data_IF_231040270118
#
_entry.id   IF_231040270118
#
_cell.length_a   1.000
_cell.length_b   1.000
_cell.length_c   1.000
_cell.angle_alpha   90.00
_cell.angle_beta   90.00
_cell.angle_gamma   90.00
#
_symmetry.space_group_name_H-M   'P 1'
#
loop_
_entity.id
_entity.type
_entity.pdbx_description
1 polymer ?
#
# COMPACT_ATOMS: atom_id res chain seq x y z
N UNK A 1 -11.24 5.90 9.53
CA UNK A 1 -10.53 7.07 9.48
C UNK A 1 -10.52 7.86 8.46
N UNK A 2 -10.73 9.38 8.85
CA UNK A 2 -10.49 10.33 7.76
C UNK A 2 -9.00 11.00 7.97
N UNK A 3 -8.07 11.39 7.22
CA UNK A 3 -6.88 11.53 7.17
C UNK A 3 -6.52 12.87 5.89
N UNK A 4 -6.41 13.92 6.68
CA UNK A 4 -6.27 15.11 5.89
C UNK A 4 -4.63 15.16 5.39
N UNK A 5 -4.27 15.15 4.67
CA UNK A 5 -3.40 15.39 3.74
C UNK A 5 -2.25 16.32 4.42
N UNK A 6 -2.55 17.58 4.26
CA UNK A 6 -2.18 18.74 5.30
C UNK A 6 -1.07 18.17 6.93
N UNK A 7 -2.46 17.49 7.63
CA UNK A 7 -2.32 17.37 9.09
C UNK A 7 -0.87 16.29 9.07
N UNK A 8 -1.56 14.99 8.01
CA UNK A 8 -0.70 13.73 7.92
C UNK A 8 1.16 14.49 7.25
N UNK A 9 1.41 15.43 6.55
CA UNK A 9 2.45 15.96 6.56
C UNK A 9 2.80 16.95 7.43
N UNK A 10 2.42 17.88 8.05
CA UNK A 10 2.62 18.11 9.12
C UNK A 10 3.21 17.28 10.08
N UNK A 11 2.51 16.41 11.08
CA UNK A 11 2.54 15.26 12.37
C UNK A 11 4.35 14.47 11.42
N UNK A 12 4.14 14.30 10.04
CA UNK A 12 5.40 13.63 9.90
C UNK A 12 6.61 14.55 9.66
N UNK A 13 6.63 15.88 10.72
CA UNK A 13 7.94 16.24 11.06
C UNK A 13 7.95 16.20 12.08
N UNK A 14 7.23 15.85 13.13
CA UNK A 14 7.26 15.35 14.64
C UNK A 14 7.39 14.28 14.89
N UNK A 15 9.07 14.00 15.55
CA UNK A 15 8.90 12.24 15.99
C UNK A 15 8.59 11.56 16.73
N UNK A 16 8.15 10.71 16.65
CA UNK A 16 7.26 10.14 17.96
C UNK A 16 5.87 10.49 17.60
N UNK A 17 5.64 11.00 16.44
CA UNK A 17 3.85 11.65 16.53
C UNK A 17 2.88 10.07 16.09
N UNK A 18 1.44 10.47 15.87
CA UNK A 18 0.89 9.66 15.06
C UNK A 18 1.03 9.28 13.49
N UNK A 19 1.96 9.92 12.85
CA UNK A 19 2.14 9.22 12.05
C UNK A 19 3.22 7.85 11.98
N UNK A 20 4.15 8.06 12.38
CA UNK A 20 4.65 7.37 13.03
C UNK A 20 4.22 5.68 13.20
N UNK A 21 3.30 5.99 13.94
CA UNK A 21 2.06 4.78 14.18
C UNK A 21 1.67 4.33 13.14
N UNK A 22 1.18 5.21 11.99
CA UNK A 22 0.26 5.15 10.70
C UNK A 22 1.53 4.03 10.05
N UNK A 23 2.21 5.16 9.65
CA UNK A 23 3.41 4.12 9.01
C UNK A 23 4.15 2.60 9.24
N UNK A 24 4.12 2.26 10.89
CA UNK A 24 4.50 1.22 11.18
C UNK A 24 3.40 -0.02 11.13
N UNK A 25 1.74 0.43 11.67
CA UNK A 25 1.08 -0.49 11.13
C UNK A 25 0.67 -1.18 9.82
N UNK A 26 0.67 0.38 8.94
CA UNK A 26 0.57 0.12 7.34
C UNK A 26 1.85 -0.82 7.09
N UNK A 27 3.41 -0.28 7.17
CA UNK A 27 3.89 -1.28 6.51
C UNK A 27 4.30 -2.63 7.04
N UNK A 28 4.07 -2.45 8.41
CA UNK A 28 4.01 -3.72 9.34
C UNK A 28 3.06 -5.29 8.34
N UNK A 29 1.62 -4.58 8.65
CA UNK A 29 0.75 -5.30 7.97
C UNK A 29 0.76 -5.77 6.47
N UNK A 30 1.17 -4.61 5.70
CA UNK A 30 1.44 -4.87 4.46
C UNK A 30 2.13 -5.83 4.05
N UNK A 31 3.32 -6.14 4.54
CA UNK A 31 4.26 -6.72 4.30
C UNK A 31 4.60 -8.20 4.98
N UNK A 32 3.92 -8.66 6.09
CA UNK A 32 3.15 -9.54 6.62
C UNK A 32 2.36 -10.54 5.57
N UNK A 33 0.87 -9.65 5.20
CA UNK A 33 0.43 -10.38 3.80
C UNK A 33 1.42 -11.18 3.08
N UNK A 34 2.49 -10.47 2.55
CA UNK A 34 3.17 -10.61 1.53
C UNK A 34 4.52 -12.15 2.62
N UNK A 35 4.04 -12.58 3.99
CA UNK A 35 4.90 -13.40 4.40
C UNK A 35 6.00 -12.88 4.78
N UNK A 36 6.18 -11.55 5.54
CA UNK A 36 7.28 -10.76 5.76
C UNK A 36 7.60 -11.49 6.97
N UNK A 37 8.81 -11.60 8.07
CA UNK A 37 9.08 -12.10 9.07
C UNK A 37 9.49 -11.19 10.12
N UNK A 38 9.21 -9.94 9.72
CA UNK A 38 9.39 -8.54 10.83
C UNK A 38 8.52 -8.63 11.80
N UNK A 39 9.14 -7.98 13.00
CA UNK A 39 7.44 -8.00 14.25
C UNK A 39 7.60 -6.25 13.66
N UNK A 40 6.18 -5.80 14.70
CA UNK A 40 6.18 -4.49 14.68
C UNK A 40 6.93 -3.61 15.26
N UNK A 41 7.48 -4.25 16.44
CA UNK A 41 8.38 -4.28 17.68
C UNK A 41 10.15 -3.79 16.64
N UNK A 42 10.18 -4.45 15.71
CA UNK A 42 11.35 -3.96 15.21
C UNK A 42 11.25 -2.93 14.09
N UNK A 43 10.31 -2.91 13.60
CA UNK A 43 9.98 -1.47 12.85
C UNK A 43 9.85 -0.27 13.44
N UNK A 44 9.68 -0.04 14.85
CA UNK A 44 9.57 0.59 15.76
C UNK A 44 10.98 1.41 16.26
N UNK A 45 11.62 -0.03 16.12
CA UNK A 45 13.14 -0.16 16.72
C UNK A 45 14.17 0.35 15.73
N UNK A 46 13.65 0.41 14.41
CA UNK A 46 14.40 0.80 13.23
C UNK A 46 14.25 2.27 13.39
N UNK A 47 13.18 2.66 13.15
CA UNK A 47 12.78 4.17 13.29
C UNK A 47 13.36 4.78 14.05
N UNK A 48 13.15 4.69 15.41
CA UNK A 48 14.27 5.18 16.24
C UNK A 48 15.79 5.06 16.80
N UNK A 49 15.90 4.02 16.64
CA UNK A 49 17.74 3.80 16.81
C UNK A 49 18.38 3.35 15.16
N UNK A 50 18.09 2.73 14.07
CA UNK A 50 18.09 2.40 12.90
C UNK A 50 19.30 1.06 12.96
N UNK A 51 18.65 0.64 14.19
CA UNK A 51 19.08 -0.98 14.42
C UNK A 51 17.71 -2.03 13.76
N UNK A 52 18.36 -3.31 13.22
CA UNK A 52 17.92 -4.58 13.02
C UNK A 52 18.54 -5.53 13.54
N UNK A 53 17.97 -6.15 14.54
CA UNK A 53 18.24 -7.46 15.37
C UNK A 53 17.77 -8.51 14.59
N UNK A 54 18.88 -9.68 14.77
CA UNK A 54 18.50 -11.05 14.43
C UNK A 54 18.84 -11.52 13.31
N UNK A 55 18.38 -12.67 12.54
CA UNK A 55 18.98 -13.16 11.53
C UNK A 55 17.68 -13.09 10.69
N UNK A 56 17.83 -12.18 9.83
CA UNK A 56 17.20 -12.14 8.38
C UNK A 56 17.73 -12.22 7.00
N UNK A 57 17.02 -12.37 6.10
CA UNK A 57 17.79 -12.83 4.88
C UNK A 57 17.94 -10.93 4.54
N UNK A 58 19.04 -10.52 3.82
CA UNK A 58 19.41 -9.24 3.28
C UNK A 58 18.36 -8.99 2.72
N UNK A 59 17.82 -9.51 2.13
CA UNK A 59 16.61 -8.87 0.94
C UNK A 59 15.35 -8.74 1.99
N UNK A 60 15.13 -9.32 2.40
CA UNK A 60 13.94 -9.02 3.45
C UNK A 60 14.26 -7.77 4.66
N UNK A 61 15.43 -7.45 4.82
CA UNK A 61 15.87 -6.14 5.30
C UNK A 61 15.76 -5.24 4.30
N UNK A 62 16.34 -5.24 3.27
CA UNK A 62 15.68 -4.24 2.31
C UNK A 62 14.56 -3.97 1.67
N UNK A 63 13.51 -5.17 1.62
CA UNK A 63 12.31 -4.72 1.29
C UNK A 63 11.86 -4.49 2.16
N UNK A 64 11.89 -4.11 3.85
CA UNK A 64 11.28 -3.68 4.93
C UNK A 64 11.94 -2.17 5.05
N UNK A 65 12.77 -2.22 4.60
CA UNK A 65 13.49 -0.85 4.80
C UNK A 65 12.54 0.25 3.76
N UNK A 66 12.57 -0.56 2.79
CA UNK A 66 12.35 0.50 0.92
C UNK A 66 10.86 0.44 1.26
N UNK A 67 9.92 -0.26 2.13
CA UNK A 67 8.57 -0.07 2.43
C UNK A 67 8.76 0.90 3.05
N UNK A 68 9.32 1.42 4.44
CA UNK A 68 8.98 2.34 4.60
C UNK A 68 9.33 3.60 4.45
N UNK A 69 10.54 3.96 3.42
CA UNK A 69 10.53 4.95 2.54
C UNK A 69 9.83 4.91 1.49
N UNK A 70 9.03 3.52 0.80
CA UNK A 70 8.00 4.24 -0.42
C UNK A 70 6.82 4.53 0.69
N UNK A 71 6.32 4.80 2.14
CA UNK A 71 5.32 4.82 2.67
C UNK A 71 5.71 6.13 2.80
N UNK A 72 7.17 7.04 3.58
CA UNK A 72 7.19 8.48 3.53
C UNK A 72 7.27 8.72 1.69
N UNK A 73 7.55 8.51 1.31
CA UNK A 73 7.26 9.08 -0.31
C UNK A 73 5.85 9.05 -0.79
N UNK A 74 5.35 8.00 -0.42
CA UNK A 74 3.71 8.65 -0.71
C UNK A 74 3.32 9.95 -0.09
N UNK A 75 3.35 9.69 0.82
CA UNK A 75 2.64 10.77 2.07
C UNK A 75 3.51 12.47 1.41
N UNK A 76 4.88 12.36 0.96
CA UNK A 76 5.25 13.62 0.34
C UNK A 76 4.84 13.96 -1.11
N UNK A 77 4.52 13.04 -1.83
CA UNK A 77 3.87 13.43 -2.99
C UNK A 77 2.47 13.29 -3.28
N UNK A 78 1.39 13.67 -2.37
CA UNK A 78 0.19 13.69 -1.98
C UNK A 78 0.02 14.82 -3.41
N UNK A 79 -1.26 14.68 -4.09
CA UNK A 79 -1.25 15.46 -4.95
C UNK A 79 -0.64 15.16 -6.29
N UNK A 80 0.73 14.24 -6.86
CA UNK A 80 1.32 13.86 -7.80
C UNK A 80 0.32 12.93 -8.30
N UNK A 81 -0.14 12.95 -9.40
CA UNK A 81 -1.10 12.02 -10.39
C UNK A 81 -0.13 10.38 -10.16
N UNK A 82 -1.20 9.88 -10.16
CA UNK A 82 -0.74 8.08 -10.45
C UNK A 82 -0.81 7.90 -11.70
N UNK A 83 0.09 8.15 -12.29
CA UNK A 83 0.87 7.88 -13.91
C UNK A 83 1.74 6.64 -13.59
N UNK A 84 2.04 6.05 -14.87
CA UNK A 84 3.04 4.96 -15.24
C UNK A 84 4.67 5.40 -14.82
N UNK A 85 4.52 6.78 -14.92
CA UNK A 85 6.16 7.19 -14.27
C UNK A 85 6.23 7.28 -12.79
N UNK A 86 4.92 8.07 -12.41
CA UNK A 86 5.22 7.59 -10.72
C UNK A 86 5.06 6.48 -10.24
N UNK A 87 4.45 5.53 -10.96
CA UNK A 87 4.02 3.57 -10.54
C UNK A 87 5.28 3.27 -10.45
N UNK A 88 5.64 3.57 -11.65
CA UNK A 88 7.33 2.91 -11.79
C UNK A 88 8.43 3.43 -10.77
N UNK A 89 8.42 4.48 -10.34
CA UNK A 89 9.27 5.51 -9.59
C UNK A 89 9.06 4.87 -8.09
N UNK A 90 8.01 4.71 -7.54
CA UNK A 90 7.47 3.90 -6.51
C UNK A 90 7.91 3.02 -6.63
N UNK A 91 7.74 1.73 -7.37
CA UNK A 91 8.21 0.38 -7.55
C UNK A 91 9.65 0.16 -7.67
N UNK A 92 10.45 1.29 -8.50
CA UNK A 92 12.10 1.39 -8.22
C UNK A 92 12.30 1.28 -6.71
N UNK A 93 11.83 2.47 -6.30
CA UNK A 93 11.87 2.44 -4.72
C UNK A 93 11.94 1.44 -3.53
N UNK A 94 10.57 0.64 -4.13
CA UNK A 94 10.51 -0.63 -3.26
C UNK A 94 11.48 -1.49 -3.62
N UNK A 95 11.76 -1.88 -4.56
CA UNK A 95 12.52 -2.77 -5.04
C UNK A 95 14.36 -2.65 -4.36
N UNK A 96 14.55 -1.15 -4.66
CA UNK A 96 15.70 -0.85 -4.44
C UNK A 96 16.92 -1.64 -3.40
N UNK A 97 17.54 -2.00 -3.84
CA UNK A 97 19.40 -2.79 -3.43
C UNK A 97 18.55 -4.64 -3.19
N UNK A 98 17.71 -4.73 -3.90
CA UNK A 98 17.48 -6.18 -3.72
C UNK A 98 17.64 -6.79 -4.89
N UNK A 99 17.27 -8.33 -4.56
CA UNK A 99 18.33 -9.35 -5.82
C UNK A 99 17.15 -8.45 -7.44
N UNK A 100 16.14 -8.32 -7.35
CA UNK A 100 14.99 -7.56 -8.41
C UNK A 100 15.59 -6.30 -9.13
N UNK A 101 16.14 -5.63 -8.10
CA UNK A 101 17.69 -4.46 -8.50
C UNK A 101 18.63 -4.70 -9.20
N UNK A 102 19.06 -5.66 -8.70
CA UNK A 102 20.51 -6.15 -9.04
C UNK A 102 20.09 -7.13 -10.50
N UNK A 103 19.30 -7.70 -11.04
CA UNK A 103 18.71 -8.01 -12.36
C UNK A 103 18.19 -6.90 -13.51
N UNK A 104 17.76 -5.76 -12.92
CA UNK A 104 16.95 -4.47 -13.79
C UNK A 104 16.15 -4.78 -13.97
N UNK A 105 15.03 -5.44 -12.69
CA UNK A 105 13.81 -5.45 -12.52
C UNK A 105 12.66 -4.62 -12.02
N UNK A 106 13.47 -3.71 -11.51
CA UNK A 106 13.09 -2.80 -10.11
C UNK A 106 12.53 -1.24 -11.41
N UNK A 107 11.59 -1.04 -10.80
CA UNK A 107 10.93 0.19 -11.71
C UNK A 107 10.54 -0.30 -13.37
N UNK A 108 10.52 -1.31 -13.51
CA UNK A 108 9.72 -1.72 -14.99
C UNK A 108 8.52 -2.67 -14.72
N UNK A 109 7.78 -2.52 -16.16
CA UNK A 109 6.83 -3.93 -15.76
C UNK A 109 7.37 -4.92 -16.30
N UNK A 110 6.67 -6.02 -16.15
CA UNK A 110 7.26 -7.82 -15.81
C UNK A 110 7.71 -7.74 -17.45
N UNK A 111 8.51 -8.68 -17.78
CA UNK A 111 8.59 -9.41 -18.99
C UNK A 111 8.58 -10.60 -19.17
N UNK A 112 8.52 -11.22 -18.20
CA UNK A 112 7.85 -12.74 -18.26
C UNK A 112 6.41 -12.90 -18.09
N UNK A 113 6.07 -14.05 -18.24
CA UNK A 113 4.59 -14.02 -17.18
C UNK A 113 4.75 -14.92 -15.86
N UNK A 114 3.87 -14.15 -15.03
CA UNK A 114 4.10 -14.41 -13.23
C UNK A 114 2.41 -15.30 -13.25
N UNK A 115 2.69 -15.93 -12.27
CA UNK A 115 1.24 -16.49 -11.34
C UNK A 115 1.46 -16.07 -9.99
N UNK A 116 0.10 -16.00 -10.05
CA UNK A 116 -0.60 -16.44 -8.41
C UNK A 116 0.00 -17.88 -7.71
N UNK A 117 0.49 -17.79 -6.58
CA UNK A 117 0.41 -18.78 -6.07
C UNK A 117 -0.94 -19.84 -5.49
N UNK A 118 -1.83 -20.68 -5.39
CA UNK A 118 -2.58 -21.13 -4.73
C UNK A 118 -3.63 -20.57 -5.32
N UNK A 119 -3.66 -19.81 -6.68
CA UNK A 119 -5.18 -19.47 -6.87
C UNK A 119 -4.85 -19.32 -8.95
N UNK A 120 -5.89 -20.00 -9.42
CA UNK A 120 -6.45 -20.10 -10.71
C UNK A 120 -7.04 -18.59 -11.19
N UNK A 121 -6.15 -18.12 -11.39
CA UNK A 121 -6.76 -16.54 -12.05
C UNK A 121 -5.50 -16.53 -12.92
N UNK A 122 -5.88 -16.03 -14.29
CA UNK A 122 -5.21 -15.47 -15.34
C UNK A 122 -4.97 -14.23 -15.34
N UNK A 123 -3.76 -13.96 -15.10
CA UNK A 123 -2.86 -12.35 -14.82
C UNK A 123 -2.39 -11.74 -16.16
N UNK A 124 -2.67 -10.88 -16.70
CA UNK A 124 -2.25 -9.80 -17.83
C UNK A 124 -1.04 -10.47 -18.19
N UNK A 125 -0.55 -10.66 -19.80
CA UNK A 125 0.22 -10.81 -20.31
C UNK A 125 1.55 -10.00 -20.17
N UNK A 126 2.52 -10.12 -20.12
CA UNK A 126 4.18 -9.05 -20.58
C UNK A 126 3.79 -8.07 -21.24
N UNK A 127 3.02 -8.22 -22.64
CA UNK A 127 2.70 -7.51 -23.84
C UNK A 127 1.42 -6.94 -23.72
N UNK A 128 0.70 -6.87 -22.74
CA UNK A 128 -0.51 -6.21 -22.46
C UNK A 128 -0.76 -5.79 -21.59
N UNK A 129 0.37 -5.60 -20.37
CA UNK A 129 0.50 -4.81 -19.43
C UNK A 129 0.45 -3.33 -19.53
N UNK A 130 1.53 -2.93 -20.21
CA UNK A 130 1.34 -1.60 -20.76
C UNK A 130 0.19 -0.67 -20.99
N UNK A 131 -0.66 -1.43 -22.09
CA UNK A 131 -2.09 -0.92 -22.46
C UNK A 131 -3.00 -0.75 -21.22
N UNK A 132 -3.12 -2.13 -20.96
CA UNK A 132 -4.32 -2.13 -19.75
C UNK A 132 -4.10 -1.13 -18.43
N UNK A 133 -2.53 -0.78 -17.82
CA UNK A 133 -2.04 0.23 -16.98
C UNK A 133 -2.64 1.20 -17.59
N UNK A 134 -2.84 2.09 -19.07
CA UNK A 134 -2.79 2.99 -19.76
C UNK A 134 -4.37 3.32 -19.36
N UNK A 135 -4.75 2.07 -19.54
CA UNK A 135 -6.26 1.96 -19.51
C UNK A 135 -6.70 2.52 -18.17
N UNK A 136 -6.17 1.57 -16.95
CA UNK A 136 -6.56 1.81 -15.66
C UNK A 136 -6.35 3.30 -15.02
N UNK A 137 -5.39 3.95 -15.67
CA UNK A 137 -5.00 4.85 -15.07
C UNK A 137 -6.08 6.30 -16.00
N UNK A 138 -6.14 6.00 -16.96
CA UNK A 138 -7.66 6.69 -17.45
C UNK A 138 -9.12 6.49 -16.79
N UNK A 139 -9.32 5.39 -16.31
CA UNK A 139 -10.03 5.18 -15.95
C UNK A 139 -10.37 5.66 -14.45
N UNK A 140 -9.09 5.64 -13.36
CA UNK A 140 -9.32 6.60 -12.52
C UNK A 140 -9.26 7.63 -12.50
N UNK A 141 -8.77 8.45 -13.63
CA UNK A 141 -8.32 10.01 -13.70
C UNK A 141 -10.06 10.60 -14.16
N UNK A 142 -11.10 9.77 -15.04
CA UNK A 142 -12.27 9.75 -15.36
C UNK A 142 -13.21 9.75 -14.25
N UNK A 143 -13.02 9.02 -13.06
CA UNK A 143 -13.65 8.20 -12.22
C UNK A 143 -14.49 9.49 -11.06
N UNK A 144 -15.05 9.32 -10.24
CA UNK A 144 -15.79 10.18 -9.15
C UNK A 144 -14.53 10.06 -7.92
N UNK A 145 -13.68 9.22 -7.71
CA UNK A 145 -12.81 9.14 -6.77
C UNK A 145 -13.86 8.89 -5.48
N UNK A 146 -14.59 7.78 -5.44
CA UNK A 146 -15.02 6.91 -4.40
C UNK A 146 -14.42 6.47 -3.59
N UNK A 147 -14.69 5.36 -2.28
CA UNK A 147 -14.21 4.09 -2.05
C UNK A 147 -14.25 2.81 -2.87
N UNK A 148 -15.56 2.83 -3.81
CA UNK A 148 -15.78 1.87 -4.63
C UNK A 148 -14.70 1.99 -5.89
N UNK A 149 -14.53 3.34 -6.33
CA UNK A 149 -13.55 3.75 -7.23
C UNK A 149 -12.17 3.22 -6.80
N UNK A 150 -12.05 3.47 -5.86
CA UNK A 150 -10.20 2.94 -5.08
C UNK A 150 -10.33 1.41 -4.93
N UNK A 151 -11.18 0.95 -4.45
CA UNK A 151 -11.63 -0.47 -4.38
C UNK A 151 -11.39 -1.59 -5.97
N UNK A 152 -12.17 -0.63 -6.80
CA UNK A 152 -11.97 -1.35 -8.09
C UNK A 152 -10.23 -1.09 -8.85
N UNK A 153 -9.88 -0.10 -8.92
CA UNK A 153 -8.81 0.01 -9.08
C UNK A 153 -7.32 -0.86 -8.44
N UNK A 154 -8.11 -0.98 -7.46
CA UNK A 154 -6.82 -2.20 -6.69
C UNK A 154 -7.09 -3.66 -7.01
N UNK A 155 -8.42 -3.85 -7.67
CA UNK A 155 -8.78 -5.07 -8.34
C UNK A 155 -8.41 -5.47 -9.70
N UNK A 156 -8.48 -4.38 -10.24
CA UNK A 156 -8.16 -4.60 -11.67
C UNK A 156 -6.44 -4.33 -12.21
N UNK A 157 -5.92 -3.73 -10.64
CA UNK A 157 -4.26 -3.74 -10.57
C UNK A 157 -3.75 -4.91 -10.46
N UNK A 158 -4.70 -5.31 -9.50
CA UNK A 158 -3.88 -7.18 -9.18
C UNK A 158 -4.48 -7.91 -10.12
N UNK A 159 -5.41 -7.58 -11.30
CA UNK A 159 -5.54 -8.62 -12.38
C UNK A 159 -4.20 -8.42 -13.15
N UNK A 160 -3.94 -7.13 -13.44
CA UNK A 160 -2.95 -6.56 -14.41
C UNK A 160 -1.69 -7.32 -13.59
N UNK A 161 -1.57 -6.90 -12.26
CA UNK A 161 -0.19 -7.55 -11.82
C UNK A 161 0.74 -7.34 -12.54
N UNK A 162 1.51 -6.25 -12.68
CA UNK A 162 2.31 -5.55 -13.93
C UNK A 162 3.64 -5.54 -13.50
N UNK A 163 3.94 -5.84 -12.48
CA UNK A 163 5.42 -6.40 -11.71
C UNK A 163 5.42 -7.80 -11.96
N UNK A 164 7.00 -8.18 -11.64
CA UNK A 164 7.15 -9.35 -11.48
C UNK A 164 7.38 -10.06 -9.82
N UNK A 165 7.42 -9.02 -9.44
CA UNK A 165 7.20 -8.87 -7.35
C UNK A 165 6.45 -7.58 -6.96
N UNK A 166 6.04 -7.63 -5.99
CA UNK A 166 5.69 -6.25 -5.43
C UNK A 166 4.35 -6.04 -5.37
N UNK A 167 3.23 -6.56 -6.18
CA UNK A 167 1.87 -5.70 -6.79
C UNK A 167 1.75 -5.80 -5.54
N UNK A 168 0.96 -6.54 -4.61
CA UNK A 168 0.18 -6.34 -3.45
C UNK A 168 0.86 -5.24 -2.67
N UNK A 169 2.03 -5.07 -2.33
CA UNK A 169 2.58 -3.75 -1.89
C UNK A 169 2.24 -2.51 -2.18
N UNK A 170 2.68 -2.32 -3.68
CA UNK A 170 2.07 -1.22 -4.50
C UNK A 170 0.68 -1.06 -4.37
N UNK A 171 -0.26 -2.49 -4.59
CA UNK A 171 -1.39 -1.85 -4.78
C UNK A 171 -2.17 -1.20 -3.35
N UNK A 172 -1.30 -1.68 -2.54
CA UNK A 172 -2.06 -1.31 -0.60
C UNK A 172 -1.51 0.25 -0.87
N UNK A 173 -0.52 0.21 -1.37
CA UNK A 173 0.30 1.80 -1.51
C UNK A 173 -0.33 2.80 -2.21
N UNK A 174 -1.07 2.57 -3.44
CA UNK A 174 -1.95 3.07 -4.42
C UNK A 174 -3.89 3.17 -3.58
N UNK A 175 -3.83 2.57 -2.77
CA UNK A 175 -4.86 2.65 -2.05
C UNK A 175 -4.96 3.53 -1.04
N UNK A 176 -3.41 3.56 -0.25
CA UNK A 176 -3.69 4.49 0.81
C UNK A 176 -3.38 6.08 0.40
N UNK A 177 -2.76 5.85 -1.00
CA UNK A 177 -2.69 7.00 -1.53
C UNK A 177 -3.76 8.09 -2.03
N UNK A 178 -4.68 6.75 -2.87
CA UNK A 178 -6.37 7.35 -3.38
C UNK A 178 -7.10 7.96 -2.15
N UNK A 179 -6.68 7.12 -0.80
CA UNK A 179 -7.93 7.41 0.12
C UNK A 179 -7.80 8.69 0.76
N UNK A 180 -6.30 9.15 0.70
CA UNK A 180 -6.12 10.51 1.32
C UNK A 180 -6.46 11.75 0.54
N UNK A 181 -5.44 11.38 -0.69
CA UNK A 181 -5.90 12.69 -1.57
C UNK A 181 -7.55 12.60 -1.42
N UNK A 182 -8.35 12.27 -1.53
CA UNK A 182 -9.08 11.73 -1.83
C UNK A 182 -10.60 12.16 -0.93
N UNK A 183 -10.10 12.48 -0.33
CA UNK A 183 -10.82 12.82 1.80
C UNK A 183 -11.70 11.67 1.58
N UNK A 184 -11.28 10.21 1.83
CA UNK A 184 -11.68 9.18 2.20
C UNK A 184 -11.62 8.58 3.05
N UNK A 185 -12.02 8.12 3.74
CA UNK A 185 -12.16 6.92 4.74
C UNK A 185 -10.73 5.70 4.58
N UNK A 186 -9.65 6.23 5.19
CA UNK A 186 -8.42 5.51 5.06
C UNK A 186 -8.66 4.19 6.01
N UNK A 187 -7.87 3.38 5.26
CA UNK A 187 -7.75 1.50 6.06
C UNK A 187 -6.32 1.25 6.14
N UNK A 188 -6.28 0.09 6.73
CA UNK A 188 -4.72 -0.99 6.59
C UNK A 188 -5.67 -2.35 6.60
N UNK A 189 -5.11 -2.85 5.56
CA UNK A 189 -5.77 -4.26 5.69
C UNK A 189 -4.74 -5.13 6.65
N UNK A 190 -5.34 -5.36 7.44
CA UNK A 190 -4.79 -6.33 8.67
C UNK A 190 -4.05 -7.62 8.29
N UNK A 191 -2.87 -7.93 8.78
CA UNK A 191 -2.73 -9.56 8.35
C UNK A 191 -3.56 -10.80 8.60
N UNK A 192 -4.41 -10.47 9.95
CA UNK A 192 -5.83 -11.03 10.70
C UNK A 192 -6.18 -10.99 9.95
N UNK A 193 -6.81 -10.28 9.06
CA UNK A 193 -7.73 -10.29 8.02
C UNK A 193 -6.94 -10.70 6.36
N UNK A 194 -5.96 -11.15 6.20
CA UNK A 194 -5.22 -11.38 4.83
C UNK A 194 -6.13 -12.30 4.16
N UNK A 195 -6.69 -13.43 4.85
CA UNK A 195 -7.48 -14.39 4.31
C UNK A 195 -8.19 -13.99 3.61
N UNK A 196 -9.35 -13.48 4.08
CA UNK A 196 -10.77 -13.14 3.51
C UNK A 196 -10.89 -12.07 2.78
N UNK A 197 -9.14 -10.89 2.89
CA UNK A 197 -8.96 -10.13 2.01
C UNK A 197 -8.24 -11.16 0.56
N UNK A 198 -7.57 -11.91 0.56
CA UNK A 198 -6.80 -12.77 -1.00
C UNK A 198 -8.58 -13.94 -1.25
N UNK A 199 -8.93 -13.76 -0.67
CA UNK A 199 -10.37 -14.45 -0.93
C UNK A 199 -11.93 -13.30 -1.55
N UNK A 200 -11.60 -12.43 -1.18
CA UNK A 200 -12.47 -11.65 -1.73
C UNK A 200 -11.79 -10.82 -2.97
N UNK A 201 -10.26 -10.62 -3.14
CA UNK A 201 -9.95 -10.13 -4.21
C UNK A 201 -10.04 -11.32 -5.13
N UNK A 202 -9.67 -12.67 -5.18
CA UNK A 202 -10.06 -13.55 -5.93
C UNK A 202 -11.80 -13.95 -6.37
N UNK A 203 -12.65 -13.46 -5.29
CA UNK A 203 -13.75 -13.61 -5.68
C UNK A 203 -14.78 -12.02 -6.56
N UNK A 204 -13.79 -11.26 -6.63
CA UNK A 204 -14.39 -10.02 -7.52
C UNK A 204 -13.28 -9.99 -9.08
N UNK A 205 -12.29 -10.43 -8.94
CA UNK A 205 -11.52 -10.87 -9.51
C UNK A 205 -12.57 -11.63 -10.92
N UNK A 206 -12.42 -13.02 -10.47
CA UNK A 206 -13.45 -14.32 -10.84
C UNK A 206 -14.63 -13.65 -11.12
N UNK A 207 -15.29 -13.75 -10.36
CA UNK A 207 -16.98 -13.41 -10.60
C UNK A 207 -17.58 -12.18 -10.52
N UNK A 208 -17.00 -10.87 -10.49
CA UNK A 208 -16.93 -9.72 -9.99
C UNK A 208 -17.86 -9.75 -8.58
N UNK A 209 -17.49 -10.52 -8.13
CA UNK A 209 -18.43 -10.39 -6.89
C UNK A 209 -17.61 -9.45 -5.49
N UNK A 210 -17.99 -8.44 -5.55
CA UNK A 210 -16.67 -7.39 -4.13
C UNK A 210 -17.67 -7.65 -2.68
N UNK A 211 -18.53 -8.88 -2.48
CA UNK A 211 -18.93 -8.72 -1.15
C UNK A 211 -18.34 -8.75 0.08
N UNK A 212 -16.97 -9.90 -0.20
CA UNK A 212 -16.41 -10.72 0.73
C UNK A 212 -15.38 -9.36 1.02
N UNK A 213 -14.90 -9.07 -0.22
CA UNK A 213 -13.53 -7.93 -0.11
C UNK A 213 -14.21 -6.56 0.38
N UNK A 214 -15.52 -6.42 0.26
CA UNK A 214 -16.42 -4.82 0.78
C UNK A 214 -16.83 -5.24 2.70
N UNK A 215 -16.85 -6.61 2.90
CA UNK A 215 -16.93 -7.17 4.40
C UNK A 215 -15.64 -6.18 5.10
N UNK A 216 -14.75 -7.19 4.42
CA UNK A 216 -13.24 -7.62 4.83
C UNK A 216 -12.69 -5.54 4.97
N UNK A 217 -13.05 -4.99 4.20
CA UNK A 217 -12.34 -3.71 3.88
C UNK A 217 -13.32 -2.69 5.47
N UNK A 218 -14.46 -2.92 5.66
CA UNK A 218 -15.53 -2.50 6.72
C UNK A 218 -14.98 -3.08 8.04
N UNK A 219 -14.30 -4.24 7.92
CA UNK A 219 -13.68 -4.50 9.10
C UNK A 219 -12.79 -4.02 9.61
N UNK A 220 -11.49 -4.01 8.51
CA UNK A 220 -10.28 -3.33 8.58
C UNK A 220 -10.18 -1.77 8.57
N UNK A 221 -11.49 -0.80 8.66
CA UNK A 221 -11.11 0.25 8.98
C UNK A 221 -12.03 0.03 10.23
N UNK A 222 -12.87 -0.76 10.85
CA UNK A 222 -12.80 -0.39 12.82
C UNK A 222 -11.92 -0.93 13.53
N UNK A 223 -10.51 -1.45 12.53
CA UNK A 223 -9.54 -2.09 13.60
C UNK A 223 -8.68 -0.87 13.36
N UNK A 224 -8.35 -0.09 12.01
CA UNK A 224 -7.84 1.05 11.56
C UNK A 224 -8.33 2.50 12.77
N UNK A 225 -9.68 2.23 13.04
CA UNK A 225 -10.24 3.28 13.90
C UNK A 225 -9.79 3.18 15.20
N UNK A 226 -9.51 1.87 15.79
CA UNK A 226 -9.48 1.11 16.97
C UNK A 226 -8.05 1.89 17.63
N UNK A 227 -7.00 0.77 16.55
CA UNK A 227 -5.62 0.91 16.92
C UNK A 227 -4.98 2.15 16.69
N UNK A 228 -5.19 3.20 15.98
CA UNK A 228 -4.88 4.63 15.45
C UNK A 228 -5.74 5.29 16.35
N UNK A 229 -6.38 5.40 17.35
CA UNK A 229 -7.43 5.91 17.91
C UNK A 229 -6.58 7.16 18.57
N UNK A 230 -5.11 6.97 19.19
CA UNK A 230 -4.34 8.10 19.16
C UNK A 230 -3.84 9.01 18.15
N UNK A 231 -3.63 8.62 17.08
CA UNK A 231 -3.64 9.35 15.53
C UNK A 231 -5.27 10.30 15.69
N UNK A 232 -5.86 9.81 15.24
CA UNK A 232 -7.50 10.25 15.21
C UNK A 232 -7.83 11.95 16.41
N UNK A 233 -7.18 11.49 18.02
CA UNK A 233 -6.69 12.53 18.52
C UNK A 233 -5.93 13.70 18.34
N UNK A 234 -5.05 13.21 17.78
CA UNK A 234 -3.32 14.42 17.66
C UNK A 234 -4.38 15.10 16.47
N UNK A 235 -4.65 14.72 15.21
CA UNK A 235 -5.24 15.25 14.35
C UNK A 235 -6.30 15.99 14.97
N UNK A 236 -7.12 15.74 15.75
CA UNK A 236 -8.72 16.64 15.81
C UNK A 236 -7.65 17.83 16.80
N UNK A 237 -6.63 17.43 17.59
CA UNK A 237 -6.12 18.26 18.78
C UNK A 237 -5.54 19.50 17.45
N UNK A 238 -4.72 18.66 16.54
CA UNK A 238 -3.98 20.10 15.58
C UNK A 238 -5.33 21.22 15.07
N UNK A 239 -6.11 19.93 14.63
CA UNK A 239 -7.51 21.09 13.97
C UNK A 239 -8.01 21.67 14.72
N UNK A 240 -8.20 21.70 16.07
CA UNK A 240 -8.98 22.32 17.11
C UNK A 240 -7.83 23.89 17.19
N UNK A 241 -6.69 23.27 17.69
CA UNK A 241 -5.67 24.62 18.05
C UNK A 241 -5.34 25.40 17.21
N UNK A 242 -5.72 25.14 15.55
CA UNK A 242 -5.31 26.06 14.29
C UNK A 242 -3.19 26.05 14.11
N UNK A 243 -2.98 24.36 14.11
CA UNK A 243 -2.09 24.60 14.44
C UNK A 243 -1.32 24.47 12.96
N UNK A 244 -2.02 24.69 12.25
CA UNK A 244 -1.30 24.62 10.26
C UNK A 244 -1.40 26.03 9.97
#
# INVERSE_FOLDING_TARGET
>A
MYIRSDIIQFMKTIPNSGYDMLKVEFVYNSNKIEGSKFSEEKLYRYLDERIIDGSYYISDIYETVNSLELFDYIIDTLNQPIDKDYLLGCHKLLKKNTLHDSMELSGCYKKIPNRLSGVDIELAKPEEVEELMEALFNQWNQSKKTLEDVIEFHVQFEIIHPFLDGNGRMGRMMMLKQCIENNLDTFIIYDECSSDYKKGLTLSQKNHDYSLLNETIIKCRELTDKKLSFLIKAMAYIENENLL
#
